data_IF_408735575746
#
_entry.id   IF_408735575746
#
_cell.length_a   1.000
_cell.length_b   1.000
_cell.length_c   1.000
_cell.angle_alpha   90.00
_cell.angle_beta   90.00
_cell.angle_gamma   90.00
#
_symmetry.space_group_name_H-M   'P 1'
#
loop_
_entity.id
_entity.type
_entity.pdbx_description
1 polymer ?
#
# COMPACT_ATOMS: atom_id res chain seq x y z
N UNK A 1 1.00 -15.71 7.89
CA UNK A 1 2.14 -14.89 9.31
C UNK A 1 2.70 -14.19 8.08
N UNK A 2 3.01 -12.64 8.57
CA UNK A 2 3.56 -11.91 8.02
C UNK A 2 5.20 -11.95 8.53
N UNK A 3 6.11 -12.25 7.62
CA UNK A 3 7.66 -12.44 8.25
C UNK A 3 8.33 -11.05 8.17
N UNK A 4 8.41 -10.25 9.35
CA UNK A 4 8.97 -8.95 9.62
C UNK A 4 10.36 -9.35 9.42
N UNK A 5 11.29 -9.97 8.74
CA UNK A 5 13.05 -10.00 8.02
C UNK A 5 12.65 -9.72 7.37
N UNK A 6 12.20 -10.22 6.18
CA UNK A 6 11.64 -9.15 4.53
C UNK A 6 11.26 -7.92 4.55
N UNK A 7 12.17 -7.00 3.57
CA UNK A 7 11.79 -5.81 3.30
C UNK A 7 10.38 -5.47 3.26
N UNK A 8 9.26 -6.61 2.20
CA UNK A 8 8.37 -6.74 2.02
C UNK A 8 7.29 -6.81 3.39
N UNK A 9 7.60 -7.67 4.09
CA UNK A 9 6.62 -7.84 5.51
C UNK A 9 7.12 -6.59 6.65
N UNK A 10 8.05 -6.00 6.25
CA UNK A 10 8.64 -5.17 7.17
C UNK A 10 7.70 -3.84 6.61
N UNK A 11 7.58 -3.71 5.15
CA UNK A 11 6.75 -2.81 4.65
C UNK A 11 5.33 -3.02 4.82
N UNK A 12 4.48 -4.55 4.80
CA UNK A 12 3.33 -4.78 5.03
C UNK A 12 2.53 -4.33 6.41
N UNK A 13 3.48 -4.72 7.43
CA UNK A 13 3.44 -4.39 8.72
C UNK A 13 3.49 -2.74 8.94
N UNK A 14 4.62 -2.43 8.34
CA UNK A 14 3.90 -0.49 8.45
C UNK A 14 2.69 -0.46 7.84
N UNK A 15 2.53 -0.80 6.54
CA UNK A 15 1.08 -0.12 5.77
C UNK A 15 0.02 -0.36 7.28
N UNK A 16 -0.17 -1.69 7.64
CA UNK A 16 -1.11 -2.00 8.18
C UNK A 16 -1.40 -1.25 9.70
N UNK A 17 -0.48 -0.81 9.94
CA UNK A 17 -0.72 0.43 11.32
C UNK A 17 -1.10 1.73 10.87
N UNK A 18 -1.34 1.95 8.89
CA UNK A 18 -2.19 3.47 8.88
C UNK A 18 -3.66 3.17 8.36
N UNK A 19 -4.28 4.17 8.62
CA UNK A 19 -5.66 4.50 8.44
C UNK A 19 -6.11 4.08 7.12
N UNK A 20 -6.94 4.09 6.73
CA UNK A 20 -7.59 3.34 5.43
C UNK A 20 -7.53 5.18 4.50
N UNK A 21 -7.67 6.13 4.94
CA UNK A 21 -7.38 7.61 4.63
C UNK A 21 -5.98 7.50 3.86
N UNK A 22 -5.08 7.48 5.00
CA UNK A 22 -3.77 7.10 4.90
C UNK A 22 -3.11 6.76 3.25
N UNK A 23 -3.45 5.42 3.17
CA UNK A 23 -3.36 4.41 2.16
C UNK A 23 -3.77 5.16 1.23
N UNK A 24 -5.09 5.79 1.12
CA UNK A 24 -5.71 6.05 -0.51
C UNK A 24 -4.85 7.29 -0.58
N UNK A 25 -4.44 8.32 0.12
CA UNK A 25 -3.55 9.74 -0.26
C UNK A 25 -2.63 9.08 -0.41
N UNK A 26 -1.81 8.20 0.14
CA UNK A 26 -0.46 8.01 -0.49
C UNK A 26 -0.53 6.89 -1.90
N UNK A 27 -1.57 6.30 -1.97
CA UNK A 27 -1.94 5.79 -3.80
C UNK A 27 -2.17 7.00 -4.27
N UNK A 28 -2.40 8.40 -4.21
CA UNK A 28 -3.43 9.34 -5.29
C UNK A 28 -4.06 9.02 -5.36
N UNK A 29 -4.76 8.01 -4.53
CA UNK A 29 -6.41 8.01 -4.97
C UNK A 29 -7.61 8.59 -3.98
N UNK A 30 -8.42 9.02 -4.70
CA UNK A 30 -9.22 10.33 -3.85
C UNK A 30 -10.00 9.09 -3.37
N UNK A 31 -10.51 10.03 -1.80
CA UNK A 31 -11.35 9.24 -0.48
C UNK A 31 -12.68 9.13 -1.46
N UNK A 32 -13.21 10.55 -2.13
CA UNK A 32 -14.28 10.85 -2.45
C UNK A 32 -14.88 10.92 -3.98
N UNK A 33 -13.99 10.20 -4.87
CA UNK A 33 -13.86 9.36 -5.99
C UNK A 33 -15.03 8.25 -6.25
N UNK A 34 -16.67 8.98 -6.52
CA UNK A 34 -17.52 8.06 -6.17
C UNK A 34 -17.78 7.48 -7.67
N UNK A 35 -16.96 7.98 -9.00
CA UNK A 35 -17.62 7.43 -9.96
C UNK A 35 -16.44 6.89 -11.08
N UNK A 36 -17.03 4.76 -10.76
CA UNK A 36 -16.24 4.68 -11.61
C UNK A 36 -14.53 3.90 -11.25
N UNK A 37 -14.82 4.02 -10.20
CA UNK A 37 -13.22 3.57 -9.62
C UNK A 37 -13.35 2.50 -8.83
N UNK A 38 -12.50 1.59 -9.30
CA UNK A 38 -12.53 -0.01 -8.17
C UNK A 38 -12.36 -0.11 -7.07
N UNK A 39 -13.24 -0.65 -6.41
CA UNK A 39 -13.54 -1.22 -5.08
C UNK A 39 -12.42 -2.02 -4.99
N UNK A 40 -11.51 -1.58 -3.94
CA UNK A 40 -9.94 -1.56 -3.27
C UNK A 40 -10.53 -2.22 -1.86
N UNK A 41 -9.99 -3.10 -1.16
CA UNK A 41 -9.58 -3.53 0.08
C UNK A 41 -8.83 -3.08 1.11
N UNK A 42 -8.69 -2.72 2.33
CA UNK A 42 -7.43 -2.26 2.96
C UNK A 42 -6.41 -3.08 2.29
N UNK A 43 -6.59 -4.41 2.43
CA UNK A 43 -5.38 -5.58 1.93
C UNK A 43 -4.55 -5.19 0.78
N UNK A 44 -5.61 -4.66 -0.36
CA UNK A 44 -5.29 -4.99 -1.59
C UNK A 44 -4.40 -2.89 -1.70
N UNK A 45 -5.04 -2.02 -1.20
CA UNK A 45 -4.35 -1.22 -0.79
C UNK A 45 -2.88 -0.92 -0.67
N UNK A 46 -2.72 -1.89 0.85
CA UNK A 46 -1.58 -1.95 1.45
C UNK A 46 -0.47 -3.10 0.45
N UNK A 47 -0.91 -3.63 -0.21
CA UNK A 47 -0.36 -4.60 -1.49
C UNK A 47 -0.14 -3.87 -2.45
N UNK A 48 -0.47 -2.84 -3.26
CA UNK A 48 -0.20 -1.91 -3.97
C UNK A 48 1.08 -1.13 -3.70
N UNK A 49 0.84 -0.13 -2.59
CA UNK A 49 1.88 0.43 -1.70
C UNK A 49 3.24 -0.40 -1.30
N UNK A 50 2.93 -1.80 -1.18
CA UNK A 50 3.88 -2.98 -1.05
C UNK A 50 4.86 -2.91 -2.24
N UNK A 51 4.49 -2.95 -3.28
CA UNK A 51 4.95 -3.20 -4.44
C UNK A 51 5.36 -2.03 -5.17
N UNK A 52 4.35 -0.90 -5.39
CA UNK A 52 5.08 0.36 -5.30
C UNK A 52 6.35 0.78 -4.70
N UNK A 53 6.72 0.62 -3.33
CA UNK A 53 7.68 0.87 -2.39
C UNK A 53 9.32 -0.25 -2.52
N UNK A 54 9.02 -1.85 -3.27
CA UNK A 54 9.36 -3.32 -3.75
C UNK A 54 9.89 -2.37 -5.18
N UNK A 55 9.68 -1.97 -5.95
CA UNK A 55 9.91 -1.79 -7.38
C UNK A 55 10.72 -0.55 -7.30
N UNK A 56 10.51 0.50 -6.28
CA UNK A 56 11.36 1.88 -6.10
C UNK A 56 12.69 1.45 -5.69
N UNK A 57 12.91 0.80 -5.01
CA UNK A 57 13.83 0.24 -4.27
C UNK A 57 14.90 -0.94 -5.00
N UNK A 58 14.34 -1.45 -5.99
CA UNK A 58 14.65 -2.03 -6.63
C UNK A 58 15.44 -1.15 -7.89
N UNK A 59 14.73 0.05 -8.79
CA UNK A 59 15.52 0.90 -9.10
C UNK A 59 16.70 1.52 -8.86
N UNK A 60 16.72 2.06 -7.44
CA UNK A 60 18.08 2.72 -6.82
C UNK A 60 19.12 1.55 -6.30
N UNK A 61 18.96 0.75 -6.94
CA UNK A 61 20.41 -0.43 -6.89
C UNK A 61 21.09 -0.77 -7.80
#
# INVERSE_FOLDING_TARGET
>A
MIDPRTPEGRLTLRYRGLRTSLLLSMLGLDKDATDNRPFYSRNELIERLVIRDMEFNRGNK
#
